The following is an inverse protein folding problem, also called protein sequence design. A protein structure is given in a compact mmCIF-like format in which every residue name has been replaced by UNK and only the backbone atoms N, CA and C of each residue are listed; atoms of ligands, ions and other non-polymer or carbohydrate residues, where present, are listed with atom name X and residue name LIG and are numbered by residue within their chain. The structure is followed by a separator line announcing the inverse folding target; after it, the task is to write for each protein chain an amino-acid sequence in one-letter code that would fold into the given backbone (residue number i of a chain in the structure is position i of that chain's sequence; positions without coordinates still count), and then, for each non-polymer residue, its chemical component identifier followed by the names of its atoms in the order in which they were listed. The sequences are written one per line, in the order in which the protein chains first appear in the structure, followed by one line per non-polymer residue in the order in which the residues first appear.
data_IF_460992483648
#
_entry.id   IF_460992483648
#
_cell.length_a   1.000
_cell.length_b   1.000
_cell.length_c   1.000
_cell.angle_alpha   90.00
_cell.angle_beta   90.00
_cell.angle_gamma   90.00
#
_symmetry.space_group_name_H-M   'P 1'
#
loop_
_entity.id
_entity.type
_entity.pdbx_description
1 polymer ?
#
# COMPACT_ATOMS: atom_id res chain seq x y z
N UNK A 1 -15.08 17.15 -28.63
CA UNK A 1 -13.89 18.06 -27.87
C UNK A 1 -12.33 18.09 -28.48
N UNK A 2 -11.36 18.19 -28.98
CA UNK A 2 -10.44 18.13 -29.05
C UNK A 2 -9.22 17.70 -28.94
N UNK A 3 -8.60 17.26 -28.64
CA UNK A 3 -7.30 16.76 -28.08
C UNK A 3 -6.72 18.38 -27.02
N UNK A 4 -6.60 19.08 -27.81
CA UNK A 4 -6.14 20.43 -27.37
C UNK A 4 -6.92 20.55 -26.22
N UNK A 5 -8.37 20.74 -25.66
CA UNK A 5 -9.03 20.83 -24.68
C UNK A 5 -8.56 19.79 -22.97
N UNK A 6 -7.66 18.57 -22.95
CA UNK A 6 -7.73 17.84 -22.03
C UNK A 6 -6.56 18.03 -21.48
N UNK A 7 -5.46 18.48 -22.02
CA UNK A 7 -4.30 18.86 -21.36
C UNK A 7 -3.82 20.47 -21.41
N UNK A 8 -3.82 21.08 -20.14
CA UNK A 8 -3.94 22.47 -19.71
C UNK A 8 -2.47 23.05 -20.67
N UNK A 9 -2.45 24.53 -21.30
CA UNK A 9 -1.49 24.57 -22.25
C UNK A 9 0.09 25.22 -21.77
N UNK A 10 0.14 25.00 -19.64
CA UNK A 10 0.87 25.63 -19.05
C UNK A 10 1.62 23.86 -18.31
N UNK A 11 1.27 22.75 -19.17
CA UNK A 11 1.91 21.49 -18.56
C UNK A 11 3.04 21.23 -19.46
N UNK A 12 3.98 20.99 -18.72
CA UNK A 12 5.64 20.89 -19.14
C UNK A 12 5.40 18.86 -19.68
N UNK A 13 5.79 18.61 -20.96
CA UNK A 13 5.78 17.53 -21.09
C UNK A 13 6.76 16.91 -22.06
N UNK A 14 7.67 15.86 -21.13
CA UNK A 14 8.81 15.11 -21.88
C UNK A 14 8.05 14.79 -23.38
N UNK A 15 9.23 14.80 -24.41
CA UNK A 15 8.52 14.61 -25.49
C UNK A 15 8.73 12.75 -25.65
N UNK A 16 9.34 12.49 -24.56
CA UNK A 16 9.26 10.31 -24.38
C UNK A 16 8.29 9.92 -24.22
N UNK A 17 7.07 11.15 -22.76
CA UNK A 17 6.25 10.44 -22.00
C UNK A 17 4.54 9.94 -23.35
N UNK A 18 4.55 8.09 -22.63
CA UNK A 18 3.30 7.80 -23.50
C UNK A 18 1.65 8.38 -22.57
N UNK A 19 0.91 9.15 -22.93
CA UNK A 19 -0.33 9.49 -22.90
C UNK A 19 -1.30 9.16 -23.43
N UNK A 20 -2.48 8.08 -22.77
CA UNK A 20 -3.53 8.03 -23.99
C UNK A 20 -4.30 9.33 -23.77
N UNK A 21 -5.00 8.89 -25.20
CA UNK A 21 -5.89 9.96 -25.39
C UNK A 21 -6.76 11.25 -24.75
N UNK A 22 -7.60 10.23 -23.80
CA UNK A 22 -8.25 11.10 -23.06
C UNK A 22 -7.99 11.35 -21.62
N UNK A 23 -6.72 11.20 -21.24
CA UNK A 23 -5.70 11.72 -20.36
C UNK A 23 -6.20 13.27 -19.65
N UNK A 24 -6.26 13.47 -18.90
CA UNK A 24 -6.51 14.83 -18.43
C UNK A 24 -5.32 15.21 -17.94
N UNK A 25 -4.90 16.09 -18.00
CA UNK A 25 -3.61 16.88 -17.47
C UNK A 25 -3.84 18.65 -16.92
N UNK A 26 -4.03 19.20 -15.26
CA UNK A 26 -4.18 20.34 -15.14
C UNK A 26 -3.38 21.15 -15.37
N UNK A 27 -3.00 23.06 -14.68
CA UNK A 27 -2.49 23.79 -14.91
C UNK A 27 -0.83 23.27 -14.49
N UNK A 28 0.42 23.21 -15.07
CA UNK A 28 1.35 23.54 -14.18
C UNK A 28 2.17 22.12 -13.88
N UNK A 29 1.26 21.00 -13.89
CA UNK A 29 1.83 19.99 -14.14
C UNK A 29 3.08 19.48 -14.81
N UNK A 30 4.36 18.72 -14.61
CA UNK A 30 5.25 18.76 -15.11
C UNK A 30 5.15 16.86 -14.94
N UNK A 31 5.64 16.23 -16.38
CA UNK A 31 5.67 15.15 -16.73
C UNK A 31 7.16 14.54 -17.18
N UNK A 32 8.03 13.86 -16.28
CA UNK A 32 9.44 13.78 -16.67
C UNK A 32 9.30 12.58 -18.12
N UNK A 33 10.78 12.05 -18.08
CA UNK A 33 11.12 11.00 -19.58
C UNK A 33 10.52 9.91 -19.03
N UNK A 34 10.16 8.70 -19.71
CA UNK A 34 9.83 7.60 -20.04
C UNK A 34 8.68 7.02 -18.99
N UNK A 35 7.36 8.03 -18.54
CA UNK A 35 6.35 8.22 -18.39
C UNK A 35 5.07 7.67 -19.18
N UNK A 36 4.60 6.57 -18.52
CA UNK A 36 3.29 5.96 -19.43
C UNK A 36 2.45 6.29 -18.39
N UNK A 37 1.30 6.86 -18.84
CA UNK A 37 -0.55 7.34 -18.51
C UNK A 37 -1.39 6.63 -19.11
N UNK A 38 -2.06 5.51 -18.11
CA UNK A 38 -3.20 5.02 -19.33
C UNK A 38 -4.56 5.75 -18.94
N UNK A 39 -5.41 5.20 -19.95
CA UNK A 39 -6.77 5.60 -20.07
C UNK A 39 -7.24 6.09 -18.95
N UNK A 40 -8.64 7.46 -18.95
CA UNK A 40 -9.21 7.71 -17.95
C UNK A 40 -8.57 8.58 -16.90
N UNK A 41 -7.40 8.50 -16.52
CA UNK A 41 -6.55 8.85 -15.88
C UNK A 41 -6.49 10.91 -15.72
N UNK A 42 -6.12 11.42 -14.70
CA UNK A 42 -6.93 12.75 -14.03
C UNK A 42 -5.79 12.90 -13.25
N UNK A 43 -5.14 14.56 -13.79
CA UNK A 43 -3.70 14.79 -12.76
C UNK A 43 -4.49 16.64 -12.64
N UNK A 44 -4.43 16.69 -11.21
CA UNK A 44 -4.93 18.04 -10.72
C UNK A 44 -3.68 18.81 -11.44
N UNK A 45 -4.05 20.57 -10.97
CA UNK A 45 -3.04 21.02 -11.03
C UNK A 45 -1.77 20.81 -10.11
N UNK A 46 -0.61 21.56 -10.25
CA UNK A 46 1.26 21.12 -10.50
C UNK A 46 1.28 20.08 -9.42
N UNK A 47 0.81 18.78 -10.35
CA UNK A 47 1.19 17.31 -9.97
C UNK A 47 2.53 17.16 -10.95
N UNK A 48 3.64 16.51 -10.13
CA UNK A 48 5.01 16.24 -10.80
C UNK A 48 4.80 14.86 -10.42
N UNK A 49 5.06 14.17 -12.22
CA UNK A 49 5.31 12.48 -12.33
C UNK A 49 6.83 12.93 -12.76
N UNK A 50 7.50 12.15 -11.73
CA UNK A 50 9.05 12.11 -12.01
C UNK A 50 9.04 10.93 -12.95
N UNK A 51 10.28 10.65 -13.95
CA UNK A 51 10.91 9.55 -15.11
C UNK A 51 10.72 8.13 -14.22
N UNK A 52 10.76 7.02 -15.58
CA UNK A 52 10.60 5.70 -15.37
C UNK A 52 9.36 5.22 -14.54
N UNK A 53 7.93 6.35 -15.03
CA UNK A 53 7.00 5.58 -14.11
C UNK A 53 5.85 5.42 -14.99
N UNK A 54 5.16 4.17 -14.42
CA UNK A 54 4.24 3.44 -15.19
C UNK A 54 3.03 3.77 -14.56
N UNK A 55 1.81 4.65 -14.77
CA UNK A 55 0.42 4.38 -14.58
C UNK A 55 -0.50 4.32 -15.04
N UNK A 56 -1.34 3.27 -14.49
CA UNK A 56 -2.58 2.46 -14.57
C UNK A 56 -3.43 3.93 -15.50
N UNK A 57 -5.29 2.81 -15.53
CA UNK A 57 -6.20 3.56 -15.97
C UNK A 57 -6.95 4.51 -14.77
N UNK A 58 -7.64 5.23 -14.75
CA UNK A 58 -8.94 6.01 -14.52
C UNK A 58 -7.95 6.26 -12.83
N UNK A 59 -6.89 6.65 -12.40
CA UNK A 59 -6.49 7.30 -11.73
C UNK A 59 -6.71 8.31 -11.41
N UNK A 60 -7.22 9.18 -10.23
CA UNK A 60 -6.97 10.56 -9.95
C UNK A 60 -5.77 11.23 -8.90
N UNK A 61 -4.81 12.23 -9.84
CA UNK A 61 -3.83 12.33 -8.60
C UNK A 61 -3.74 14.21 -8.50
N UNK A 62 -3.75 14.40 -7.05
CA UNK A 62 -4.32 15.85 -6.95
C UNK A 62 -3.35 16.69 -6.55
N UNK A 63 -3.06 17.97 -6.59
CA UNK A 63 -2.23 18.84 -6.48
C UNK A 63 -1.14 18.50 -5.85
N UNK A 64 -0.13 19.03 -6.15
CA UNK A 64 1.38 19.04 -5.14
C UNK A 64 1.92 17.47 -4.98
N UNK A 65 1.07 16.27 -5.66
CA UNK A 65 1.69 15.38 -5.66
C UNK A 65 2.90 14.78 -6.08
N UNK A 66 4.33 14.42 -5.43
CA UNK A 66 5.28 13.98 -6.18
C UNK A 66 4.89 12.76 -6.43
N UNK A 67 5.55 11.85 -7.13
CA UNK A 67 5.10 10.20 -7.88
C UNK A 67 5.94 10.23 -9.12
N UNK A 68 6.67 9.03 -8.13
CA UNK A 68 7.92 8.48 -9.46
C UNK A 68 9.14 9.39 -9.32
N UNK A 69 9.54 10.34 -8.09
CA UNK A 69 11.28 10.86 -7.66
C UNK A 69 11.66 9.45 -7.46
N UNK A 70 12.91 10.00 -7.61
CA UNK A 70 14.28 9.31 -7.00
C UNK A 70 13.82 8.79 -5.47
N UNK A 71 14.51 7.61 -5.19
CA UNK A 71 14.23 7.09 -3.71
C UNK A 71 15.80 8.31 -2.87
N UNK A 72 15.03 8.49 -1.73
CA UNK A 72 15.57 9.49 -0.82
C UNK A 72 16.70 7.96 0.15
N UNK A 73 17.12 7.24 -0.51
CA UNK A 73 18.26 6.22 0.11
C UNK A 73 19.74 6.96 -0.31
N UNK A 74 20.84 6.96 0.68
CA UNK A 74 21.81 7.62 0.49
C UNK A 74 22.64 6.92 -0.59
N UNK A 75 22.43 5.58 -0.80
CA UNK A 75 23.46 4.47 -1.80
C UNK A 75 22.68 4.65 -3.38
N UNK A 76 21.92 5.52 -3.37
CA UNK A 76 21.16 5.66 -4.72
C UNK A 76 22.24 6.86 -6.00
N UNK A 77 22.73 6.38 -6.79
CA UNK A 77 23.55 6.68 -7.77
C UNK A 77 23.17 6.98 -9.18
N UNK A 78 22.23 7.11 -9.37
CA UNK A 78 20.88 7.32 -10.29
C UNK A 78 20.88 6.43 -11.36
N UNK A 79 20.58 5.59 -10.71
CA UNK A 79 20.26 4.24 -11.82
C UNK A 79 18.96 3.94 -12.46
N UNK A 80 18.67 3.41 -12.85
CA UNK A 80 17.58 3.40 -14.09
C UNK A 80 16.85 2.48 -12.78
N UNK A 81 15.52 2.84 -12.16
CA UNK A 81 14.71 2.31 -11.32
C UNK A 81 13.08 2.37 -11.38
N UNK A 82 12.09 1.90 -11.16
CA UNK A 82 10.90 1.92 -11.75
C UNK A 82 9.76 2.32 -10.62
N UNK A 83 8.74 3.27 -10.86
CA UNK A 83 7.62 2.84 -10.25
C UNK A 83 6.39 2.81 -10.78
N UNK A 84 5.66 1.86 -10.47
CA UNK A 84 4.54 1.13 -11.49
C UNK A 84 3.65 1.41 -10.25
N UNK A 85 1.74 1.79 -11.06
CA UNK A 85 0.85 2.06 -10.27
C UNK A 85 -0.06 1.25 -11.21
N UNK A 86 -0.92 1.35 -10.57
CA UNK A 86 -2.15 -0.03 -11.15
C UNK A 86 -3.24 1.07 -11.06
N UNK A 87 -4.42 0.44 -11.33
CA UNK A 87 -5.99 1.19 -11.77
C UNK A 87 -6.78 1.75 -10.65
N UNK A 88 -7.47 2.85 -10.95
CA UNK A 88 -8.54 3.67 -9.90
C UNK A 88 -8.29 4.11 -9.05
N UNK A 89 -6.59 4.23 -8.57
CA UNK A 89 -6.32 4.97 -7.15
C UNK A 89 -6.89 6.03 -7.36
N UNK A 90 -6.53 6.68 -5.88
CA UNK A 90 -6.94 8.35 -5.61
C UNK A 90 -5.92 8.72 -4.46
N UNK A 91 -5.20 9.41 -5.41
CA UNK A 91 -3.53 9.67 -4.67
C UNK A 91 -3.92 11.09 -4.43
N UNK A 92 -4.05 11.35 -2.81
CA UNK A 92 -4.65 12.94 -2.37
C UNK A 92 -3.37 13.70 -2.48
N UNK A 93 -3.79 14.95 -2.10
CA UNK A 93 -2.52 16.39 -1.74
C UNK A 93 -1.22 15.87 -1.34
N UNK A 94 -0.26 16.54 -1.92
CA UNK A 94 1.19 16.55 -1.00
C UNK A 94 1.44 14.79 -1.06
N UNK A 95 1.34 13.45 -1.92
CA UNK A 95 1.57 12.64 -1.43
C UNK A 95 2.97 12.42 -2.32
N UNK A 96 3.99 11.46 -1.43
CA UNK A 96 5.06 10.86 -2.52
C UNK A 96 5.52 10.02 -2.22
N UNK A 97 5.75 9.16 -4.04
CA UNK A 97 5.63 8.47 -4.60
C UNK A 97 7.27 7.62 -4.71
N UNK A 98 8.15 7.16 -4.50
CA UNK A 98 9.27 6.98 -4.89
C UNK A 98 9.65 5.50 -5.31
N UNK A 99 10.68 5.68 -6.87
CA UNK A 99 10.69 4.78 -7.53
C UNK A 99 11.82 4.01 -6.33
N UNK A 100 11.68 2.65 -7.32
CA UNK A 100 12.66 1.23 -6.06
C UNK A 100 14.39 1.80 -6.29
N UNK A 101 15.12 0.95 -5.49
CA UNK A 101 16.35 0.80 -5.87
C UNK A 101 16.85 -0.60 -5.92
N UNK A 102 17.88 -0.57 -6.86
CA UNK A 102 19.17 -1.69 -7.37
C UNK A 102 19.42 -2.60 -6.51
N UNK A 103 19.17 -2.27 -5.36
CA UNK A 103 19.49 -3.40 -4.02
C UNK A 103 18.46 -3.90 -3.77
N UNK A 104 17.23 -4.18 -4.52
CA UNK A 104 15.99 -4.70 -4.40
C UNK A 104 15.53 -5.45 -5.51
N UNK A 105 14.39 -5.22 -6.18
CA UNK A 105 14.12 -5.37 -7.66
C UNK A 105 14.13 -4.53 -8.56
N UNK A 106 14.51 -3.11 -8.16
CA UNK A 106 14.69 -1.86 -8.99
C UNK A 106 13.37 -1.13 -8.96
N UNK A 107 12.06 -1.67 -8.54
CA UNK A 107 10.78 -1.33 -8.40
C UNK A 107 10.22 -0.80 -7.40
N UNK A 108 9.26 -0.15 -7.23
CA UNK A 108 8.13 0.29 -6.12
C UNK A 108 6.99 -0.30 -6.75
N UNK A 109 6.00 -1.27 -5.96
CA UNK A 109 4.54 -1.44 -7.20
C UNK A 109 3.41 -0.57 -6.39
N UNK A 110 2.31 -0.38 -6.70
CA UNK A 110 1.02 0.22 -5.93
C UNK A 110 0.25 -0.64 -6.65
N UNK A 111 -0.40 -1.72 -6.09
CA UNK A 111 -1.70 -2.12 -7.23
C UNK A 111 -2.78 -1.21 -7.59
N UNK A 112 -4.63 -1.56 -7.57
CA UNK A 112 -5.47 -0.61 -7.78
C UNK A 112 -6.23 -0.50 -6.23
N UNK A 113 -7.59 0.86 -6.67
CA UNK A 113 -8.23 0.74 -5.94
C UNK A 113 -7.98 1.30 -4.45
N UNK A 114 -6.93 1.80 -4.60
CA UNK A 114 -5.97 2.09 -3.29
C UNK A 114 -6.60 4.34 -3.31
N UNK A 115 -6.50 4.20 -1.89
CA UNK A 115 -6.93 5.72 -0.96
C UNK A 115 -5.87 5.80 -0.41
N UNK A 116 -4.82 6.98 -1.07
CA UNK A 116 -3.99 7.66 -0.41
C UNK A 116 -3.71 9.09 0.04
N UNK A 117 -4.53 9.01 1.03
CA UNK A 117 -4.90 10.33 1.68
C UNK A 117 -3.74 11.65 1.95
N UNK A 118 -4.04 12.61 1.95
CA UNK A 118 -2.84 13.84 2.29
C UNK A 118 -1.48 13.33 2.82
N UNK A 119 -0.41 13.64 1.64
CA UNK A 119 1.28 13.71 2.87
C UNK A 119 1.10 12.34 3.41
N UNK A 120 0.54 11.28 2.23
CA UNK A 120 0.58 9.97 2.52
C UNK A 120 2.27 9.65 1.68
N UNK A 121 3.05 8.83 2.15
CA UNK A 121 4.78 9.08 1.63
C UNK A 121 4.72 7.57 1.71
N UNK A 122 5.09 6.88 0.54
CA UNK A 122 5.66 5.70 0.03
C UNK A 122 6.93 5.36 -0.28
N UNK A 123 7.84 5.32 0.36
CA UNK A 123 9.35 5.04 -0.02
C UNK A 123 9.43 3.95 -1.33
N UNK A 124 10.91 3.45 -1.53
CA UNK A 124 11.30 2.63 -2.54
C UNK A 124 11.19 1.35 -2.05
N UNK A 125 10.82 0.73 -3.22
CA UNK A 125 10.81 -1.04 -3.17
C UNK A 125 9.57 -1.81 -2.52
N UNK A 126 8.83 -0.37 -2.17
CA UNK A 126 7.50 -1.24 -1.48
C UNK A 126 6.65 -1.72 -2.78
N UNK A 127 5.97 -2.48 -1.54
CA UNK A 127 5.00 -3.37 -2.98
C UNK A 127 3.79 -3.54 -1.96
N UNK A 128 2.60 -2.57 -2.94
CA UNK A 128 1.42 -2.35 -2.00
C UNK A 128 0.33 -3.14 -3.13
N UNK A 129 -0.35 -3.61 -2.43
CA UNK A 129 -1.95 -4.77 -2.76
C UNK A 129 -3.09 -3.42 -3.19
N UNK A 130 -3.89 -4.02 -3.15
CA UNK A 130 -5.32 -3.41 -3.94
C UNK A 130 -6.26 -2.78 -2.61
N UNK A 131 -6.93 -2.08 -2.96
CA UNK A 131 -7.96 -1.82 -2.00
C UNK A 131 -7.62 -1.15 -0.46
N UNK A 132 -6.23 -0.84 -0.24
CA UNK A 132 -6.06 0.24 0.42
C UNK A 132 -6.62 1.32 0.93
N UNK A 133 -6.40 1.81 2.17
CA UNK A 133 -6.72 2.95 2.68
C UNK A 133 -5.26 3.69 3.70
N UNK A 134 -4.65 4.45 3.23
CA UNK A 134 -3.96 5.44 4.26
C UNK A 134 -4.12 6.04 4.28
N UNK A 135 -4.22 6.50 5.63
CA UNK A 135 -5.04 8.00 5.50
C UNK A 135 -3.92 9.18 6.11
N UNK A 136 -4.28 10.25 6.63
CA UNK A 136 -3.48 11.70 6.15
C UNK A 136 -2.13 11.05 7.16
N UNK A 137 -1.11 12.09 6.48
CA UNK A 137 0.49 11.68 7.29
C UNK A 137 1.17 10.33 7.57
N UNK A 138 0.49 9.24 6.99
CA UNK A 138 1.12 8.07 6.84
C UNK A 138 2.56 7.85 6.13
N UNK A 139 3.30 7.74 6.59
CA UNK A 139 5.08 7.10 6.18
C UNK A 139 5.28 5.75 6.25
N UNK A 140 5.21 5.29 5.06
CA UNK A 140 5.99 3.50 4.62
C UNK A 140 7.50 3.59 4.57
N UNK A 141 7.87 3.00 4.49
CA UNK A 141 9.55 2.72 4.87
C UNK A 141 10.02 2.07 3.65
N UNK A 142 10.98 2.21 2.89
CA UNK A 142 11.50 1.13 2.21
C UNK A 142 11.50 -0.31 2.08
N UNK A 143 10.99 -0.93 1.58
CA UNK A 143 10.86 -2.44 1.47
C UNK A 143 9.67 -2.90 1.86
N UNK A 144 8.55 -2.17 2.55
CA UNK A 144 7.57 -2.69 2.99
C UNK A 144 6.69 -3.28 2.13
N UNK A 145 5.99 -4.38 2.70
CA UNK A 145 5.20 -4.90 1.85
C UNK A 145 3.72 -4.86 2.35
N UNK A 146 2.89 -4.47 1.70
CA UNK A 146 1.12 -4.07 2.29
C UNK A 146 0.55 -4.62 1.17
N UNK A 147 -0.24 -5.55 1.69
CA UNK A 147 -1.19 -7.11 1.05
C UNK A 147 -2.75 -6.14 0.96
N UNK A 148 -3.39 -6.44 0.89
CA UNK A 148 -5.48 -6.01 0.26
C UNK A 148 -5.68 -5.60 1.27
N UNK A 149 -6.82 -4.34 1.32
CA UNK A 149 -8.08 -4.53 2.15
C UNK A 149 -7.47 -3.95 3.42
N UNK A 150 -6.39 -3.65 3.52
CA UNK A 150 -5.19 -2.69 4.55
C UNK A 150 -5.77 -1.48 5.24
N UNK A 151 -6.09 -1.35 6.24
CA UNK A 151 -6.19 0.42 6.16
C UNK A 151 -5.42 0.79 7.58
N UNK A 152 -4.72 2.11 7.01
CA UNK A 152 -3.40 2.46 7.77
C UNK A 152 -4.32 3.81 8.59
N UNK A 153 -4.31 3.72 9.98
CA UNK A 153 -4.87 4.76 10.49
C UNK A 153 -3.59 6.04 10.45
N UNK A 154 -4.25 7.46 10.59
CA UNK A 154 -3.26 8.67 9.81
C UNK A 154 -2.17 8.79 10.92
N UNK A 155 -0.98 9.46 10.77
CA UNK A 155 0.44 9.90 11.44
C UNK A 155 0.48 8.68 11.97
N UNK A 156 0.62 7.09 11.51
CA UNK A 156 1.55 6.03 11.67
C UNK A 156 2.35 6.01 10.95
N UNK A 157 3.64 5.52 11.54
CA UNK A 157 4.98 5.07 10.61
C UNK A 157 5.16 3.29 10.18
N UNK A 158 5.55 3.34 9.13
CA UNK A 158 5.89 1.83 9.19
C UNK A 158 7.24 1.49 8.54
N UNK A 159 8.03 0.35 9.88
CA UNK A 159 9.67 0.37 9.76
C UNK A 159 9.52 -0.24 8.24
N UNK A 160 10.59 -0.20 7.87
CA UNK A 160 11.56 -0.71 6.78
C UNK A 160 11.22 -2.45 6.40
N UNK A 161 10.96 -3.08 5.86
CA UNK A 161 11.35 -3.98 5.74
C UNK A 161 9.86 -5.13 6.26
N UNK A 162 8.71 -4.42 6.94
CA UNK A 162 7.63 -4.86 7.39
C UNK A 162 6.81 -5.90 6.46
N UNK A 163 6.25 -6.35 7.22
CA UNK A 163 4.84 -6.83 5.97
C UNK A 163 3.64 -6.75 6.74
N UNK A 164 2.74 -6.32 6.33
CA UNK A 164 1.11 -5.58 6.59
C UNK A 164 0.26 -6.35 5.54
N UNK A 165 -0.13 -7.76 6.44
CA UNK A 165 -1.02 -8.68 5.54
C UNK A 165 -1.93 -8.53 5.61
N UNK A 166 -3.07 -9.16 4.81
CA UNK A 166 -3.91 -8.26 4.13
C UNK A 166 -5.68 -8.16 5.08
N UNK A 167 -6.55 -7.17 5.14
CA UNK A 167 -7.56 -7.19 6.04
C UNK A 167 -6.97 -6.71 7.46
N UNK A 168 -5.77 -6.58 7.36
CA UNK A 168 -5.28 -5.97 8.77
C UNK A 168 -5.51 -4.35 8.91
N UNK A 169 -5.64 -3.66 10.27
CA UNK A 169 -5.98 -2.58 10.53
C UNK A 169 -5.08 -1.73 11.44
N UNK A 170 -3.91 -1.10 11.04
CA UNK A 170 -3.65 -0.06 12.12
C UNK A 170 -4.01 1.26 12.37
N UNK A 171 -4.23 1.42 14.05
CA UNK A 171 -4.94 2.52 14.33
C UNK A 171 -3.89 3.96 14.40
N UNK A 172 -4.57 4.86 14.63
CA UNK A 172 -3.83 6.14 14.39
C UNK A 172 -3.34 6.45 14.97
N UNK A 173 -1.57 6.95 14.83
CA UNK A 173 -0.82 7.42 15.47
C UNK A 173 -0.08 6.34 15.73
N UNK A 174 0.19 5.04 15.23
CA UNK A 174 1.04 3.80 15.94
C UNK A 174 2.47 4.01 14.94
N UNK A 175 3.32 3.20 15.79
CA UNK A 175 4.74 2.69 15.09
C UNK A 175 4.65 1.36 14.88
N UNK A 176 4.89 1.29 13.63
CA UNK A 176 4.75 -0.30 13.33
C UNK A 176 6.51 -0.59 13.41
N UNK A 177 6.85 -1.74 13.94
CA UNK A 177 8.35 -2.51 14.28
C UNK A 177 8.38 -3.51 13.28
N UNK A 178 7.43 -4.54 13.89
CA UNK A 178 7.57 -5.97 13.33
C UNK A 178 6.19 -5.99 12.11
N UNK A 179 5.93 -7.37 11.69
CA UNK A 179 4.80 -8.12 10.44
C UNK A 179 3.86 -7.53 11.86
N UNK A 180 2.88 -7.51 10.86
CA UNK A 180 1.28 -7.24 11.23
C UNK A 180 0.86 -8.47 10.37
N UNK A 181 0.41 -9.56 11.18
CA UNK A 181 -0.95 -10.73 10.47
C UNK A 181 -2.09 -10.43 9.70
N UNK A 182 -2.31 -11.04 8.75
CA UNK A 182 -3.49 -10.59 8.28
C UNK A 182 -5.34 -10.76 9.58
N UNK A 183 -6.11 -10.06 8.95
CA UNK A 183 -6.97 -9.60 9.87
C UNK A 183 -6.81 -9.02 11.31
N UNK A 184 -5.59 -8.87 11.77
CA UNK A 184 -4.96 -8.06 12.85
C UNK A 184 -5.69 -6.75 12.95
N UNK A 185 -5.66 -6.40 14.26
CA UNK A 185 -5.72 -4.93 14.52
C UNK A 185 -4.66 -4.51 15.60
N UNK A 186 -4.03 -3.80 15.40
CA UNK A 186 -2.60 -3.11 16.27
C UNK A 186 -2.93 -1.53 16.17
N UNK A 187 -2.24 -1.49 17.08
CA UNK A 187 -2.32 0.22 17.34
C UNK A 187 -1.45 0.54 18.77
N UNK A 188 -0.60 2.02 19.10
CA UNK A 188 0.46 2.14 19.79
C UNK A 188 1.72 2.56 18.71
N UNK A 189 2.38 3.12 20.00
CA UNK A 189 3.82 3.37 19.91
C UNK A 189 5.02 2.59 20.90
N UNK A 190 5.63 1.73 20.97
CA UNK A 190 5.33 0.84 19.97
C UNK A 190 4.02 0.27 19.32
N UNK A 191 4.01 -0.23 18.37
CA UNK A 191 2.11 -0.76 18.09
C UNK A 191 2.17 -2.33 18.95
N UNK A 192 1.00 -2.72 19.32
CA UNK A 192 0.97 -3.94 19.76
C UNK A 192 -0.64 -4.62 18.88
N UNK A 193 -0.84 -5.83 19.19
CA UNK A 193 -2.01 -6.71 19.07
C UNK A 193 -2.98 -7.07 20.14
N UNK A 194 -4.51 -5.80 19.63
CA UNK A 194 -5.39 -6.15 20.41
C UNK A 194 -6.70 -6.57 20.10
N UNK A 195 -6.94 -6.77 18.75
CA UNK A 195 -8.20 -7.33 18.35
C UNK A 195 -7.97 -7.76 16.64
N UNK A 196 -8.96 -8.06 16.39
CA UNK A 196 -9.13 -8.87 14.97
C UNK A 196 -10.31 -7.99 14.20
N UNK A 197 -9.94 -7.14 13.02
CA UNK A 197 -10.66 -6.37 11.93
C UNK A 197 -11.97 -6.96 11.86
N UNK A 198 -12.33 -7.30 12.62
CA UNK A 198 -13.90 -7.86 12.05
C UNK A 198 -15.21 -6.68 11.69
N UNK A 199 -14.94 -5.77 11.86
CA UNK A 199 -15.71 -4.83 11.06
C UNK A 199 -15.50 -5.18 9.80
N UNK A 200 -14.41 -4.70 9.57
CA UNK A 200 -13.93 -4.47 8.00
C UNK A 200 -14.41 -6.62 7.39
N UNK A 201 -13.97 -7.04 8.03
CA UNK A 201 -14.63 -8.69 7.68
C UNK A 201 -16.63 -8.21 7.19
N UNK A 202 -17.03 -8.26 8.20
CA UNK A 202 -18.25 -7.84 8.03
C UNK A 202 -18.90 -6.70 6.76
N UNK A 203 -18.20 -5.96 6.45
CA UNK A 203 -18.11 -4.68 5.58
C UNK A 203 -17.81 -5.57 3.97
N UNK A 204 -16.85 -6.39 4.15
CA UNK A 204 -17.09 -7.72 3.02
C UNK A 204 -17.88 -8.64 2.76
N UNK A 205 -19.10 -9.00 3.53
CA UNK A 205 -19.75 -9.68 3.51
C UNK A 205 -19.84 -10.87 3.88
N UNK A 206 -18.17 -11.33 4.89
CA UNK A 206 -18.32 -12.50 5.56
C UNK A 206 -18.86 -13.40 6.13
N UNK A 207 -18.91 -14.40 6.65
CA UNK A 207 -20.37 -15.48 7.59
C UNK A 207 -20.29 -15.00 8.80
N UNK A 208 -21.21 -15.20 9.43
CA UNK A 208 -20.47 -15.21 11.30
C UNK A 208 -19.63 -16.56 11.43
N UNK A 209 -19.90 -18.09 11.01
CA UNK A 209 -18.63 -18.70 10.78
C UNK A 209 -17.52 -18.66 10.98
N UNK A 210 -16.99 -18.17 9.57
CA UNK A 210 -15.97 -17.52 9.36
C UNK A 210 -14.94 -16.26 10.13
N UNK A 211 -15.83 -15.22 10.86
CA UNK A 211 -15.03 -14.60 11.62
C UNK A 211 -15.26 -15.34 12.74
N UNK A 212 -15.94 -16.21 13.26
CA UNK A 212 -15.55 -16.98 14.71
C UNK A 212 -14.72 -17.56 14.08
N UNK A 213 -14.42 -18.49 13.55
CA UNK A 213 -13.47 -19.26 13.28
C UNK A 213 -11.73 -18.35 13.45
N UNK A 214 -11.53 -17.44 12.48
CA UNK A 214 -10.48 -16.10 12.38
C UNK A 214 -10.11 -15.35 13.69
N UNK A 215 -11.38 -15.40 14.85
CA UNK A 215 -11.38 -14.91 16.12
C UNK A 215 -10.68 -16.26 16.99
N UNK A 216 -10.81 -17.36 16.70
CA UNK A 216 -10.49 -18.62 17.08
C UNK A 216 -8.99 -18.73 16.98
N UNK A 217 -8.82 -18.25 15.57
CA UNK A 217 -6.97 -18.54 15.50
C UNK A 217 -6.33 -17.14 15.69
N UNK A 218 -7.25 -15.99 15.96
CA UNK A 218 -6.53 -14.85 16.92
C UNK A 218 -6.02 -15.67 18.50
N UNK A 219 -7.04 -16.18 19.11
CA UNK A 219 -6.86 -16.40 20.31
C UNK A 219 -5.44 -17.33 20.67
N UNK A 220 -5.46 -18.23 20.00
CA UNK A 220 -4.38 -19.43 20.04
C UNK A 220 -3.34 -18.86 19.91
N UNK A 221 -3.02 -17.45 19.00
CA UNK A 221 -1.88 -16.74 18.47
C UNK A 221 -1.76 -15.95 19.88
N UNK A 222 -2.38 -15.23 20.20
CA UNK A 222 -2.62 -14.03 20.95
C UNK A 222 -2.58 -14.31 23.00
N UNK A 223 -3.43 -14.95 23.32
CA UNK A 223 -3.67 -15.54 24.49
C UNK A 223 -3.75 -17.03 24.89
N UNK A 224 -3.54 -18.00 24.20
CA UNK A 224 -3.26 -19.03 24.96
C UNK A 224 -1.80 -19.46 25.45
N UNK A 225 -0.80 -18.56 25.33
CA UNK A 225 0.44 -18.28 25.30
C UNK A 225 1.58 -19.71 24.57
N UNK A 226 0.61 -19.89 23.49
CA UNK A 226 1.39 -20.77 22.51
C UNK A 226 2.46 -20.19 21.98
N UNK A 227 3.53 -21.23 21.57
CA UNK A 227 5.08 -20.89 20.41
C UNK A 227 3.43 -19.99 19.16
N UNK A 228 4.25 -19.60 18.16
CA UNK A 228 4.27 -19.37 17.05
C UNK A 228 3.57 -20.30 16.34
N UNK A 229 4.49 -22.04 15.87
CA UNK A 229 4.47 -23.44 16.20
C UNK A 229 3.09 -23.63 15.92
N UNK A 230 3.15 -23.42 17.56
CA UNK A 230 1.89 -24.17 17.99
C UNK A 230 0.44 -23.59 17.84
N UNK A 231 0.94 -23.00 18.00
CA UNK A 231 -0.91 -21.81 17.20
C UNK A 231 -1.18 -22.22 15.79
N UNK A 232 -0.30 -22.22 15.05
CA UNK A 232 -0.20 -22.47 13.55
C UNK A 232 -0.43 -24.67 13.37
N UNK A 233 0.10 -25.24 14.38
CA UNK A 233 -0.70 -26.41 14.42
C UNK A 233 -1.75 -26.72 14.53
N UNK A 234 -2.28 -25.79 15.74
CA UNK A 234 -3.52 -26.12 16.00
C UNK A 234 -4.74 -25.41 15.53
N UNK A 235 -4.36 -24.53 14.83
CA UNK A 235 -5.17 -23.78 13.99
C UNK A 235 -5.31 -24.57 12.27
N UNK A 236 -4.38 -25.43 11.94
CA UNK A 236 -4.34 -26.38 10.85
C UNK A 236 -5.37 -27.45 11.11
N UNK A 237 -5.08 -27.98 12.91
CA UNK A 237 -5.88 -28.81 13.02
C UNK A 237 -7.16 -29.03 12.98
N UNK A 238 -7.75 -27.56 14.30
CA UNK A 238 -9.18 -27.59 14.37
C UNK A 238 -9.49 -26.63 13.58
N UNK A 239 -9.00 -25.42 13.11
CA UNK A 239 -10.01 -24.16 12.32
C UNK A 239 -10.09 -24.29 10.72
N UNK A 240 -8.93 -24.77 10.11
CA UNK A 240 -8.99 -24.74 8.72
C UNK A 240 -9.99 -25.75 8.00
N UNK A 241 -9.86 -26.86 8.11
CA UNK A 241 -11.06 -27.72 7.51
C UNK A 241 -12.45 -27.35 7.78
N UNK A 242 -12.71 -26.71 8.72
CA UNK A 242 -13.97 -26.17 8.70
C UNK A 242 -14.36 -23.97 8.02
N UNK A 243 -13.04 -23.62 8.10
CA UNK A 243 -12.74 -22.25 8.05
C UNK A 243 -11.54 -21.85 6.75
N UNK A 244 -11.54 -22.07 5.54
CA UNK A 244 -10.54 -21.79 4.73
C UNK A 244 -9.72 -20.59 4.55
N UNK A 245 -10.59 -19.47 5.04
CA UNK A 245 -10.20 -18.30 5.04
C UNK A 245 -8.59 -17.91 6.12
N UNK A 246 -8.92 -18.93 6.61
CA UNK A 246 -7.57 -19.00 8.34
C UNK A 246 -6.64 -18.85 7.54
N UNK A 247 -6.48 -19.57 6.62
CA UNK A 247 -4.81 -20.11 5.68
C UNK A 247 -4.45 -18.91 5.18
N UNK A 248 -4.76 -17.63 5.04
CA UNK A 248 -4.36 -16.75 4.87
C UNK A 248 -3.47 -15.72 6.14
N UNK A 249 -4.51 -16.18 7.34
CA UNK A 249 -3.60 -16.11 8.83
C UNK A 249 -2.21 -17.21 8.68
N UNK A 250 -2.41 -18.13 8.72
CA UNK A 250 -1.41 -19.40 8.93
C UNK A 250 -0.04 -18.54 7.81
N UNK A 251 0.27 -18.29 6.79
CA UNK A 251 0.68 -17.52 5.56
C UNK A 251 1.12 -16.48 6.12
N UNK A 252 1.11 -15.32 6.71
CA UNK A 252 1.24 -14.41 7.64
C UNK A 252 2.14 -15.13 8.52
N UNK A 253 2.04 -15.89 9.06
CA UNK A 253 3.02 -16.19 10.42
C UNK A 253 4.26 -17.08 9.96
N UNK A 254 3.55 -18.09 8.82
CA UNK A 254 5.05 -18.36 7.94
C UNK A 254 5.67 -17.83 7.60
N UNK A 255 5.27 -16.85 6.87
CA UNK A 255 5.81 -16.12 5.73
C UNK A 255 7.05 -15.06 6.91
N UNK A 256 6.92 -14.55 8.14
CA UNK A 256 7.27 -13.29 9.10
C UNK A 256 8.52 -13.77 9.45
N UNK A 257 9.16 -12.92 8.82
CA UNK A 257 11.18 -12.64 8.83
C UNK A 257 11.16 -12.33 10.19
N UNK A 258 11.11 -10.81 10.60
CA UNK A 258 11.03 -9.98 11.17
C UNK A 258 10.11 -10.54 12.93
N UNK A 259 9.33 -11.24 13.04
CA UNK A 259 7.99 -11.58 14.04
C UNK A 259 6.92 -10.80 14.10
N UNK A 260 5.98 -11.29 14.59
CA UNK A 260 4.91 -10.44 14.24
C UNK A 260 4.58 -9.37 15.88
N UNK A 261 3.64 -8.42 15.70
CA UNK A 261 3.55 -7.46 16.88
C UNK A 261 2.60 -8.26 17.28
N UNK A 262 3.06 -8.19 18.68
CA UNK A 262 2.53 -8.82 20.16
C UNK A 262 1.59 -7.82 20.70
#
# INVERSE_FOLDING_TARGET
MSNNDLIHPTAIIDSSAVIASDVKIGPYCIIGPQVTIGEGTKLHSHVVIGGYTRIGKNNEIFQFASVGEVCQDLKYAGEETWLEIGDFNLIREHCSLHRGTTQDQGITKIGSYNLLMVNTHIAHDCVVGDHNIFANNVGVAGHVHVGDYVVVGGNSGIHQFCKIDSFSMIGGASLILKDVPAYVMVSGNPAHAFAMNVEGMRRKGWSKNVIQGLRQGFKLIYKEGLTTEQAIQQIRAEILPEVPEVQLLIDSLEQSKRGIVR
#
